data_IF_390078741145
#
_entry.id   IF_390078741145
#
_cell.length_a   1.000
_cell.length_b   1.000
_cell.length_c   1.000
_cell.angle_alpha   90.00
_cell.angle_beta   90.00
_cell.angle_gamma   90.00
#
_symmetry.space_group_name_H-M   'P 1'
#
loop_
_entity.id
_entity.type
_entity.pdbx_description
1 polymer ?
#
# COMPACT_ATOMS: atom_id res chain seq x y z
N UNK A 1 32.86 11.33 12.17
CA UNK A 1 31.30 12.53 12.01
C UNK A 1 30.39 11.53 11.63
N UNK A 2 29.88 10.93 12.50
CA UNK A 2 28.50 9.96 12.33
C UNK A 2 27.22 10.44 12.18
N UNK A 3 27.07 11.09 10.73
CA UNK A 3 25.66 11.58 10.41
C UNK A 3 24.63 10.83 10.89
N UNK A 4 23.75 11.18 11.79
CA UNK A 4 22.72 10.67 12.58
C UNK A 4 21.68 10.96 11.50
N UNK A 5 21.34 10.05 10.75
CA UNK A 5 20.28 10.08 10.05
C UNK A 5 18.72 10.58 10.93
N UNK A 6 18.48 11.92 11.17
CA UNK A 6 17.51 12.16 11.91
C UNK A 6 16.22 12.21 10.85
N UNK A 7 15.64 10.66 11.48
CA UNK A 7 14.40 10.53 11.34
C UNK A 7 13.22 11.26 11.55
N UNK A 8 13.46 12.77 11.50
CA UNK A 8 12.47 13.68 11.80
C UNK A 8 11.04 13.14 11.76
N UNK A 9 10.28 12.62 12.28
CA UNK A 9 9.31 11.70 12.49
C UNK A 9 7.98 12.29 12.03
N UNK A 10 8.15 13.85 11.55
CA UNK A 10 7.02 14.74 11.04
C UNK A 10 6.70 14.84 9.61
N UNK A 11 6.55 13.76 8.85
CA UNK A 11 5.46 13.95 7.69
C UNK A 11 6.84 13.77 6.49
N UNK A 12 6.87 12.94 5.39
CA UNK A 12 8.13 12.76 4.49
C UNK A 12 7.83 14.12 3.39
N UNK A 13 8.97 14.71 3.01
CA UNK A 13 9.43 16.10 2.09
C UNK A 13 8.14 15.54 1.03
N UNK A 14 7.66 16.41 0.70
CA UNK A 14 6.44 16.22 -0.35
C UNK A 14 5.36 15.89 -0.18
N UNK A 15 4.89 16.10 1.00
CA UNK A 15 3.44 16.32 1.51
C UNK A 15 2.53 17.20 1.31
N UNK A 16 1.69 17.15 0.75
CA UNK A 16 0.65 18.32 0.34
C UNK A 16 -0.15 18.64 1.45
N UNK A 17 0.01 20.17 1.68
CA UNK A 17 -0.75 20.26 3.27
C UNK A 17 -1.94 20.88 2.51
N UNK A 18 -3.07 20.24 2.99
CA UNK A 18 -4.63 20.67 2.95
C UNK A 18 -4.56 22.11 3.20
N UNK A 19 -5.47 23.05 2.41
CA UNK A 19 -5.61 24.58 2.95
C UNK A 19 -7.11 24.50 3.79
N UNK A 20 -8.12 23.23 3.51
CA UNK A 20 -9.50 23.45 4.45
C UNK A 20 -8.84 22.32 5.62
N UNK A 21 -9.47 23.01 6.76
CA UNK A 21 -9.15 22.17 8.14
C UNK A 21 -9.99 20.55 7.69
N UNK A 22 -11.32 20.50 7.27
CA UNK A 22 -11.94 19.34 6.61
C UNK A 22 -11.06 18.14 6.15
N UNK A 23 -10.65 18.83 5.32
CA UNK A 23 -9.55 17.23 4.73
C UNK A 23 -8.39 17.41 5.63
N UNK A 24 -7.80 18.51 6.30
CA UNK A 24 -6.96 18.35 7.07
C UNK A 24 -7.00 16.93 8.01
N UNK A 25 -8.25 17.41 8.79
CA UNK A 25 -8.49 15.83 9.76
C UNK A 25 -8.93 15.15 9.14
N UNK A 26 -9.59 14.64 7.90
CA UNK A 26 -9.68 13.41 6.90
C UNK A 26 -8.08 12.78 6.85
N UNK A 27 -7.40 13.63 6.40
CA UNK A 27 -6.04 13.04 5.92
C UNK A 27 -5.44 12.49 7.19
N UNK A 28 -5.33 13.10 8.11
CA UNK A 28 -4.89 12.66 9.52
C UNK A 28 -5.43 11.53 10.19
N UNK A 29 -6.42 11.48 10.09
CA UNK A 29 -7.14 10.50 10.22
C UNK A 29 -6.77 8.83 9.41
N UNK A 30 -6.69 9.27 8.17
CA UNK A 30 -6.62 8.29 7.30
C UNK A 30 -5.06 7.94 7.42
N UNK A 31 -3.98 9.13 7.42
CA UNK A 31 -3.03 8.55 8.03
C UNK A 31 -2.42 7.55 9.33
N UNK A 32 -3.40 7.96 9.77
CA UNK A 32 -3.27 7.40 11.36
C UNK A 32 -3.54 6.08 11.45
N UNK A 33 -5.16 5.84 10.76
CA UNK A 33 -5.30 4.21 9.92
C UNK A 33 -4.29 3.55 9.52
N UNK A 34 -3.87 4.29 8.41
CA UNK A 34 -2.84 3.34 7.36
C UNK A 34 -0.87 2.91 8.35
N UNK A 35 -1.36 3.88 9.11
CA UNK A 35 0.32 3.65 10.00
C UNK A 35 -0.17 2.19 10.68
N UNK A 36 -1.36 2.16 11.88
CA UNK A 36 -1.62 1.30 12.21
C UNK A 36 -1.59 -0.16 11.29
N UNK A 37 -2.24 0.20 10.21
CA UNK A 37 -1.85 -1.34 8.86
C UNK A 37 -0.77 -1.57 9.08
N UNK A 38 0.23 -0.43 8.72
CA UNK A 38 1.48 -0.81 8.60
C UNK A 38 2.15 -1.64 9.44
N UNK A 39 1.98 -1.43 10.67
CA UNK A 39 2.51 -2.15 11.61
C UNK A 39 2.04 -3.28 11.47
N UNK A 40 1.11 -3.44 11.84
CA UNK A 40 0.18 -5.37 11.35
C UNK A 40 1.05 -6.33 9.83
N UNK A 41 1.09 -5.08 9.24
CA UNK A 41 1.92 -5.46 7.64
C UNK A 41 3.01 -6.12 7.96
N UNK A 42 4.26 -5.45 8.61
CA UNK A 42 5.28 -5.20 9.16
C UNK A 42 5.73 -6.15 9.90
N UNK A 43 4.58 -6.54 11.22
CA UNK A 43 4.18 -8.06 11.65
C UNK A 43 4.11 -9.48 11.30
N UNK A 44 3.83 -8.91 10.13
CA UNK A 44 2.90 -9.73 8.87
C UNK A 44 3.99 -10.69 8.34
N UNK A 45 4.79 -9.64 7.89
CA UNK A 45 6.15 -10.12 7.44
C UNK A 45 7.35 -10.74 8.02
N UNK A 46 7.28 -10.19 8.96
CA UNK A 46 8.63 -10.90 10.28
C UNK A 46 7.69 -12.67 10.39
N UNK A 47 6.19 -12.81 10.42
CA UNK A 47 6.07 -13.92 10.46
C UNK A 47 5.65 -14.77 9.36
N UNK A 48 5.88 -14.31 8.38
CA UNK A 48 6.05 -14.82 7.16
C UNK A 48 7.43 -15.55 6.72
N UNK A 49 8.58 -14.82 7.07
CA UNK A 49 9.86 -15.44 7.22
C UNK A 49 10.09 -16.20 7.99
N UNK A 50 9.63 -16.33 9.79
CA UNK A 50 9.55 -17.29 10.57
C UNK A 50 8.84 -18.95 9.86
N UNK A 51 7.88 -18.37 9.29
CA UNK A 51 6.99 -19.75 8.38
C UNK A 51 7.92 -20.06 7.35
N UNK A 52 8.88 -19.47 7.00
CA UNK A 52 9.53 -19.93 5.81
C UNK A 52 10.80 -20.94 5.87
N UNK A 53 11.22 -20.07 6.85
CA UNK A 53 12.15 -20.91 7.75
C UNK A 53 12.33 -22.00 8.51
N UNK A 54 11.17 -21.76 9.22
CA UNK A 54 10.71 -23.55 9.62
C UNK A 54 10.14 -24.30 8.29
N UNK A 55 9.18 -23.74 7.84
CA UNK A 55 9.55 -25.09 6.32
C UNK A 55 10.78 -25.71 5.94
N UNK A 56 11.55 -24.22 6.21
CA UNK A 56 12.68 -24.87 5.03
C UNK A 56 13.65 -25.89 6.48
N UNK A 57 13.75 -25.77 7.57
CA UNK A 57 14.22 -26.27 8.32
C UNK A 57 13.94 -27.73 8.37
N UNK A 58 12.35 -27.78 8.50
CA UNK A 58 11.49 -29.13 8.87
C UNK A 58 11.31 -30.22 7.44
N UNK A 59 11.94 -29.37 6.25
CA UNK A 59 11.95 -30.18 5.21
C UNK A 59 13.55 -31.23 4.91
N UNK A 60 14.61 -29.98 5.74
CA UNK A 60 16.04 -30.33 5.46
C UNK A 60 16.17 -31.18 6.70
N UNK A 61 15.57 -31.37 7.29
CA UNK A 61 16.16 -31.85 9.00
C UNK A 61 15.09 -33.43 9.40
N UNK A 62 13.96 -32.80 9.16
CA UNK A 62 12.56 -34.09 9.71
C UNK A 62 12.15 -34.32 8.11
N UNK A 63 12.73 -34.77 7.25
CA UNK A 63 12.55 -35.05 5.62
C UNK A 63 10.58 -34.87 5.17
N UNK A 64 9.99 -34.04 6.18
CA UNK A 64 8.99 -34.55 6.27
C UNK A 64 8.03 -32.98 5.50
N UNK A 65 7.59 -32.64 4.53
CA UNK A 65 7.19 -31.35 3.89
C UNK A 65 5.93 -31.10 4.33
N UNK A 66 5.67 -30.19 4.92
CA UNK A 66 3.73 -29.55 5.22
C UNK A 66 3.67 -28.81 4.52
N UNK A 67 2.48 -28.82 3.92
CA UNK A 67 1.86 -28.23 2.80
C UNK A 67 0.93 -26.96 2.76
N UNK A 68 0.87 -26.48 3.99
CA UNK A 68 0.03 -25.55 4.40
C UNK A 68 0.65 -24.33 4.78
N UNK A 69 2.28 -24.51 4.85
CA UNK A 69 3.48 -23.35 4.75
C UNK A 69 3.04 -22.39 3.65
N UNK A 70 3.71 -22.94 2.23
CA UNK A 70 3.43 -22.25 1.00
C UNK A 70 2.50 -21.14 1.46
N UNK A 71 1.22 -21.83 1.47
CA UNK A 71 0.12 -20.67 1.22
C UNK A 71 -0.64 -20.00 2.24
N UNK A 72 -0.02 -20.23 3.72
CA UNK A 72 -0.19 -19.20 4.79
C UNK A 72 1.06 -17.87 4.42
N UNK A 73 2.19 -18.27 3.91
CA UNK A 73 2.72 -17.55 3.54
C UNK A 73 2.67 -16.77 2.57
N UNK A 74 1.91 -17.34 1.38
CA UNK A 74 1.27 -16.53 0.23
C UNK A 74 0.39 -15.68 0.83
N UNK A 75 -0.24 -15.65 1.42
CA UNK A 75 -2.03 -15.24 2.16
C UNK A 75 -1.39 -14.20 2.91
N UNK A 76 0.09 -14.23 3.79
CA UNK A 76 0.44 -13.07 4.66
C UNK A 76 0.82 -11.69 3.81
N UNK A 77 1.79 -12.69 2.49
CA UNK A 77 2.54 -11.54 2.12
C UNK A 77 1.42 -10.60 0.85
N UNK A 78 0.47 -11.47 0.72
CA UNK A 78 -0.30 -10.36 -0.56
C UNK A 78 -1.06 -9.66 0.69
N UNK A 79 -1.32 -9.98 1.87
CA UNK A 79 -2.23 -8.94 2.71
C UNK A 79 -1.07 -7.98 2.90
N UNK A 80 -0.01 -7.98 3.48
CA UNK A 80 1.38 -7.12 4.01
C UNK A 80 1.12 -6.02 2.99
N UNK A 81 1.22 -6.99 1.87
CA UNK A 81 1.23 -5.69 -0.02
C UNK A 81 0.71 -5.12 0.01
N UNK A 82 -0.90 -5.72 0.29
CA UNK A 82 -2.15 -4.59 -0.13
C UNK A 82 -2.24 -4.01 1.12
N UNK A 83 -1.60 -4.00 1.94
CA UNK A 83 -2.44 -3.27 3.00
C UNK A 83 -1.54 -1.81 3.45
N UNK A 84 -0.17 -2.41 3.59
CA UNK A 84 1.37 -1.27 3.57
C UNK A 84 0.85 -0.11 2.42
N UNK A 85 0.46 -0.83 0.84
CA UNK A 85 0.68 -0.01 -0.30
C UNK A 85 -0.21 1.95 0.07
N UNK A 86 -1.57 1.83 0.28
CA UNK A 86 -1.90 2.93 0.81
C UNK A 86 -1.18 4.01 1.79
N UNK A 87 -0.41 3.15 2.66
CA UNK A 87 0.61 3.80 3.40
C UNK A 87 1.95 4.45 2.97
N UNK A 88 2.04 3.85 1.97
CA UNK A 88 3.46 4.12 0.97
C UNK A 88 3.14 5.45 0.16
N UNK A 89 1.89 5.10 -0.55
CA UNK A 89 1.57 6.32 -1.26
C UNK A 89 1.42 7.23 -0.66
N UNK A 90 1.27 7.32 0.66
CA UNK A 90 0.70 8.66 1.61
C UNK A 90 2.23 9.32 1.43
N UNK A 91 3.82 8.66 1.57
CA UNK A 91 4.96 9.58 1.52
C UNK A 91 5.36 10.13 0.10
N UNK A 92 4.44 9.67 -1.03
CA UNK A 92 4.72 10.03 -2.11
C UNK A 92 6.17 9.81 -2.97
N UNK A 93 6.50 8.83 -2.34
CA UNK A 93 8.02 8.41 -3.16
C UNK A 93 8.06 7.33 -4.63
N UNK A 94 7.53 8.62 -5.20
CA UNK A 94 7.59 7.92 -6.77
C UNK A 94 8.86 9.02 -7.22
N UNK A 95 9.69 8.35 -6.73
CA UNK A 95 11.10 9.02 -7.30
C UNK A 95 11.05 9.14 -8.85
N UNK A 96 10.40 8.21 -9.78
CA UNK A 96 10.89 8.31 -11.41
C UNK A 96 10.07 9.61 -11.82
N UNK A 97 9.09 9.91 -10.67
CA UNK A 97 7.89 11.69 -11.16
C UNK A 97 9.43 12.60 -10.85
N UNK A 98 10.54 12.36 -10.12
CA UNK A 98 10.96 13.44 -9.16
C UNK A 98 11.95 13.76 -10.13
N UNK A 99 12.78 12.56 -10.67
CA UNK A 99 13.90 13.04 -11.62
C UNK A 99 13.74 13.71 -13.31
N UNK A 100 12.14 13.67 -13.71
CA UNK A 100 11.73 14.11 -14.52
C UNK A 100 11.66 15.50 -13.78
N UNK A 101 10.61 15.64 -12.79
CA UNK A 101 10.64 16.80 -12.28
C UNK A 101 11.14 17.65 -12.06
N UNK A 102 12.93 17.21 -11.93
CA UNK A 102 14.09 18.13 -12.26
C UNK A 102 14.08 19.11 -13.09
N UNK A 103 14.12 18.35 -14.88
CA UNK A 103 14.01 19.15 -16.03
C UNK A 103 12.96 19.14 -16.59
N UNK A 104 11.71 19.93 -15.89
CA UNK A 104 10.54 20.27 -16.72
C UNK A 104 10.46 21.57 -15.91
N UNK A 105 10.11 23.08 -16.69
CA UNK A 105 9.53 23.95 -15.60
C UNK A 105 8.43 23.64 -14.91
N UNK A 106 8.49 24.32 -13.74
CA UNK A 106 7.41 24.37 -12.38
C UNK A 106 5.91 24.04 -12.88
N UNK A 107 5.76 25.08 -13.86
CA UNK A 107 3.91 24.74 -14.08
C UNK A 107 3.68 23.68 -15.14
N UNK A 108 4.41 23.06 -15.81
CA UNK A 108 4.18 22.01 -16.53
C UNK A 108 4.23 20.48 -15.48
N UNK A 109 5.21 20.60 -14.97
CA UNK A 109 5.23 19.69 -13.52
C UNK A 109 4.18 19.53 -12.96
N UNK A 110 3.51 20.94 -12.17
CA UNK A 110 2.46 20.53 -11.60
C UNK A 110 1.55 20.21 -12.08
N UNK A 111 0.83 20.64 -13.50
CA UNK A 111 -0.14 19.54 -14.41
C UNK A 111 0.14 18.39 -14.57
N UNK A 112 1.27 17.89 -14.57
CA UNK A 112 1.77 16.39 -15.27
C UNK A 112 1.24 15.87 -13.74
N UNK A 113 1.68 16.25 -12.59
CA UNK A 113 1.72 15.46 -11.36
C UNK A 113 -0.04 15.22 -11.01
N UNK A 114 -0.81 16.10 -10.71
CA UNK A 114 -2.50 16.74 -10.80
C UNK A 114 -2.94 15.36 -12.02
N UNK A 115 -2.32 15.38 -13.32
CA UNK A 115 -3.07 14.47 -14.12
C UNK A 115 -2.39 12.83 -13.74
N UNK A 116 -1.61 12.86 -13.31
CA UNK A 116 -0.68 11.13 -12.75
C UNK A 116 -1.78 10.88 -11.58
N UNK A 117 -2.35 11.61 -10.68
CA UNK A 117 -2.44 11.34 -9.65
C UNK A 117 -4.45 11.07 -9.82
N UNK A 118 -4.51 11.71 -10.78
CA UNK A 118 -6.07 11.37 -11.62
C UNK A 118 -6.48 10.06 -12.49
N UNK A 119 -5.00 9.76 -12.92
CA UNK A 119 -5.02 9.09 -13.66
C UNK A 119 -5.05 7.54 -12.31
N UNK A 120 -3.87 7.92 -11.74
CA UNK A 120 -3.55 6.59 -10.39
C UNK A 120 -5.12 6.49 -9.88
N UNK A 121 -5.67 7.52 -9.20
CA UNK A 121 -6.92 7.45 -8.28
C UNK A 121 -7.97 6.92 -9.78
N UNK A 122 -8.22 6.98 -10.95
CA UNK A 122 -9.34 6.40 -11.57
C UNK A 122 -9.08 4.56 -11.77
N UNK A 123 -7.76 4.52 -12.19
CA UNK A 123 -7.36 3.19 -12.43
C UNK A 123 -7.23 1.97 -10.82
N UNK A 124 -6.46 3.13 -9.56
CA UNK A 124 -6.88 2.20 -8.42
C UNK A 124 -8.28 2.14 -8.00
N UNK A 125 -9.10 3.15 -8.49
CA UNK A 125 -10.75 3.06 -8.20
C UNK A 125 -11.50 1.63 -8.79
N UNK A 126 -11.09 1.59 -9.91
CA UNK A 126 -11.68 0.44 -11.52
C UNK A 126 -10.94 -0.99 -10.45
N UNK A 127 -9.70 -1.02 -10.21
CA UNK A 127 -9.25 -2.26 -9.67
C UNK A 127 -9.33 -2.54 -8.08
N UNK A 128 -10.11 -1.93 -7.38
CA UNK A 128 -10.95 -1.68 -5.69
C UNK A 128 -12.20 -2.37 -6.81
N UNK A 129 -12.66 -1.76 -7.44
CA UNK A 129 -14.03 -2.34 -7.87
C UNK A 129 -14.25 -3.63 -8.07
N UNK A 130 -13.20 -4.32 -9.23
CA UNK A 130 -12.57 -5.32 -9.82
C UNK A 130 -12.15 -7.03 -8.58
N UNK A 131 -11.44 -6.02 -7.53
CA UNK A 131 -11.26 -6.75 -6.40
C UNK A 131 -12.09 -7.24 -5.61
N UNK A 132 -13.17 -6.56 -5.43
CA UNK A 132 -14.20 -6.96 -4.59
C UNK A 132 -15.72 -7.97 -5.47
N UNK A 133 -15.62 -7.56 -7.17
CA UNK A 133 -16.19 -8.66 -7.95
C UNK A 133 -15.69 -10.06 -7.62
N UNK A 134 -14.18 -10.22 -7.71
CA UNK A 134 -13.55 -10.94 -7.63
C UNK A 134 -13.47 -11.81 -6.02
N UNK A 135 -13.43 -11.36 -5.06
CA UNK A 135 -13.90 -11.63 -3.85
C UNK A 135 -15.29 -12.21 -3.69
N UNK A 136 -16.08 -11.76 -4.32
CA UNK A 136 -17.71 -12.04 -4.18
C UNK A 136 -17.57 -13.08 -5.19
N UNK A 137 -16.94 -13.40 -6.07
CA UNK A 137 -17.18 -14.63 -6.97
C UNK A 137 -16.43 -16.34 -5.96
N UNK A 138 -15.02 -15.99 -5.53
CA UNK A 138 -14.37 -17.03 -4.65
C UNK A 138 -15.70 -17.37 -3.63
N UNK A 139 -15.68 -16.73 -3.04
CA UNK A 139 -16.79 -16.67 -1.74
C UNK A 139 -18.02 -17.42 -2.70
N UNK A 140 -18.87 -17.27 -3.35
CA UNK A 140 -19.86 -17.90 -3.95
C UNK A 140 -19.59 -18.92 -4.77
N UNK A 141 -18.38 -19.13 -5.27
CA UNK A 141 -18.43 -20.56 -6.29
C UNK A 141 -17.55 -21.39 -4.97
N UNK A 142 -16.78 -20.51 -3.82
CA UNK A 142 -16.13 -21.60 -2.79
C UNK A 142 -14.63 -21.68 -3.52
N UNK A 143 -14.02 -21.09 -4.19
CA UNK A 143 -13.35 -21.10 -4.58
C UNK A 143 -12.05 -21.41 -3.84
N UNK A 144 -11.23 -22.67 -4.17
CA UNK A 144 -10.28 -23.03 -3.31
C UNK A 144 -8.57 -23.08 -4.61
N UNK A 145 -7.54 -22.91 -3.30
CA UNK A 145 -6.25 -22.87 -4.51
C UNK A 145 -6.18 -24.22 -4.83
N UNK A 146 -5.77 -24.97 -5.63
CA UNK A 146 -5.52 -25.95 -6.22
C UNK A 146 -4.33 -26.52 -5.54
N UNK A 147 -3.80 -26.68 -4.19
CA UNK A 147 -2.73 -27.13 -3.37
C UNK A 147 -3.76 -28.46 -2.80
N UNK A 148 -3.21 -29.36 -2.43
CA UNK A 148 -3.42 -30.55 -1.04
C UNK A 148 -3.92 -30.03 -0.22
N UNK A 149 -3.87 -28.80 0.77
CA UNK A 149 -4.04 -27.87 1.79
C UNK A 149 -5.98 -27.30 1.23
N UNK A 150 -6.03 -26.95 -0.22
CA UNK A 150 -6.73 -25.84 -0.84
C UNK A 150 -7.83 -25.11 0.27
N UNK A 151 -6.85 -24.02 0.55
CA UNK A 151 -7.50 -22.79 1.67
C UNK A 151 -8.35 -22.05 0.84
N UNK A 152 -9.38 -21.29 1.31
CA UNK A 152 -10.41 -20.94 0.51
C UNK A 152 -9.64 -19.49 -0.13
N UNK A 153 -10.07 -19.14 -1.69
CA UNK A 153 -9.29 -18.04 -1.91
C UNK A 153 -10.09 -16.41 -1.90
N UNK A 154 -11.41 -16.63 -1.13
CA UNK A 154 -11.78 -15.61 -0.71
C UNK A 154 -11.09 -14.67 0.44
N UNK A 155 -10.05 -15.06 1.23
CA UNK A 155 -8.97 -14.79 2.41
C UNK A 155 -8.40 -13.44 1.36
N UNK A 156 -7.30 -14.16 0.99
CA UNK A 156 -6.65 -13.50 -0.42
C UNK A 156 -6.93 -12.14 -0.78
N UNK A 157 -8.23 -12.55 -1.50
CA UNK A 157 -8.81 -11.47 -2.24
C UNK A 157 -9.47 -10.34 -1.63
N UNK A 158 -9.78 -10.82 -0.30
CA UNK A 158 -10.55 -10.15 0.50
C UNK A 158 -9.47 -8.79 1.05
N UNK A 159 -8.22 -9.24 1.47
CA UNK A 159 -7.14 -8.53 1.71
C UNK A 159 -7.27 -7.56 0.86
N UNK A 160 -7.13 -7.97 -0.60
CA UNK A 160 -6.62 -7.20 -1.58
C UNK A 160 -7.84 -5.98 -2.10
N UNK A 161 -9.02 -6.78 -1.95
CA UNK A 161 -10.36 -5.39 -2.21
C UNK A 161 -10.30 -4.61 -1.12
N UNK A 162 -10.10 -4.95 0.17
CA UNK A 162 -9.42 -3.88 1.36
C UNK A 162 -8.23 -3.34 1.04
N UNK A 163 -7.28 -3.48 0.66
CA UNK A 163 -5.91 -2.80 0.73
C UNK A 163 -6.06 -1.99 -0.53
N UNK A 164 -6.79 -2.59 -1.83
CA UNK A 164 -6.76 -1.56 -3.00
C UNK A 164 -8.02 -0.17 -2.86
N UNK A 165 -9.13 -0.53 -1.74
CA UNK A 165 -9.84 0.60 -1.39
C UNK A 165 -9.40 1.96 -0.47
N UNK A 166 -8.31 1.04 0.29
CA UNK A 166 -7.75 2.10 1.42
C UNK A 166 -6.33 3.10 0.16
N UNK A 167 -5.99 2.45 -0.82
CA UNK A 167 -5.10 2.88 -1.51
C UNK A 167 -6.04 4.08 -2.74
N UNK A 168 -7.04 3.87 -3.13
CA UNK A 168 -7.67 4.34 -4.22
C UNK A 168 -8.21 5.65 -3.20
N UNK A 169 -9.13 5.60 -2.08
CA UNK A 169 -9.53 6.17 -1.01
C UNK A 169 -8.24 7.73 -0.84
N UNK A 170 -6.69 6.60 -0.33
CA UNK A 170 -5.86 7.79 -0.10
C UNK A 170 -5.53 8.65 -1.62
N UNK A 171 -5.57 7.79 -2.79
CA UNK A 171 -5.36 8.32 -3.97
C UNK A 171 -6.08 9.75 -4.41
N UNK A 172 -7.47 9.40 -3.72
CA UNK A 172 -8.81 10.40 -4.22
C UNK A 172 -8.21 11.67 -3.34
N UNK A 173 -8.36 11.40 -2.03
CA UNK A 173 -7.59 12.69 -1.13
C UNK A 173 -6.49 13.51 -1.68
N UNK A 174 -5.00 12.80 -1.86
CA UNK A 174 -4.39 13.68 -2.35
C UNK A 174 -4.42 14.12 -3.87
N UNK A 175 -5.49 13.73 -5.03
CA UNK A 175 -6.15 14.60 -6.03
C UNK A 175 -6.52 15.77 -5.59
N UNK A 176 -7.66 15.64 -4.89
CA UNK A 176 -8.30 16.27 -4.24
C UNK A 176 -7.69 17.47 -3.61
N UNK A 177 -6.86 17.33 -3.02
CA UNK A 177 -5.59 18.33 -1.99
C UNK A 177 -4.72 19.02 -2.85
N UNK A 178 -4.57 18.16 -4.17
CA UNK A 178 -3.46 19.22 -5.51
C UNK A 178 -4.62 19.96 -6.21
N UNK A 179 -5.93 19.77 -6.76
CA UNK A 179 -6.48 20.57 -7.40
C UNK A 179 -6.65 21.77 -6.83
N UNK A 180 -6.64 21.57 -5.40
CA UNK A 180 -7.73 22.79 -3.97
C UNK A 180 -6.08 23.63 -4.03
N UNK A 181 -5.22 23.25 -4.75
CA UNK A 181 -4.06 24.42 -4.92
C UNK A 181 -3.60 23.93 -3.48
N UNK A 182 -3.46 23.16 -3.19
CA UNK A 182 -2.55 22.70 -1.76
C UNK A 182 -1.01 23.00 -2.01
N UNK A 183 -0.48 23.26 -0.96
CA UNK A 183 0.91 23.68 -0.87
C UNK A 183 2.18 22.75 -0.80
N UNK A 184 2.64 22.06 -1.98
CA UNK A 184 3.68 21.11 -1.95
C UNK A 184 4.54 21.35 -0.87
N UNK A 185 4.93 21.20 0.57
CA UNK A 185 5.66 21.64 1.56
C UNK A 185 7.03 21.59 0.78
N UNK A 186 7.58 22.17 0.38
CA UNK A 186 8.90 22.81 0.02
C UNK A 186 10.58 22.21 0.68
N UNK A 187 10.87 21.11 0.68
CA UNK A 187 12.16 20.86 1.00
C UNK A 187 12.89 22.35 1.42
N UNK A 188 12.46 22.73 2.84
CA UNK A 188 13.63 23.59 3.34
C UNK A 188 15.14 22.79 3.31
N UNK A 189 16.22 23.33 2.47
CA UNK A 189 17.23 23.16 1.88
C UNK A 189 18.17 22.60 3.05
#
# INVERSE_FOLDING_TARGET
MSHGFELNPGAAPGTLLPKNAALAVLAKSLNWFNRQVLWLSMLALVLTSCVLTYSVVTRYFLKTATDWQDEASVFMLVGAMFMCTAYVQSLRGHVGIEALASILPASVNRVRLILVDIVSTLFCSFFSWKSWTLFHEAWAEGQTTSSSFAPPLWIPYGMMAVGMTLLAMQLFLQSAIGVSGGEVRGDQK
#
